data_IF_577769926807
#
_entry.id   IF_577769926807
#
_cell.length_a   1.000
_cell.length_b   1.000
_cell.length_c   1.000
_cell.angle_alpha   90.00
_cell.angle_beta   90.00
_cell.angle_gamma   90.00
#
_symmetry.space_group_name_H-M   'P 1'
#
loop_
_entity.id
_entity.type
_entity.pdbx_description
1 polymer ?
#
# COMPACT_ATOMS: atom_id res chain seq x y z
N UNK A 1 -0.85 14.04 0.32
CA UNK A 1 -0.58 13.49 -0.62
C UNK A 1 -1.90 12.73 -1.30
N UNK A 2 -2.53 13.16 -2.24
CA UNK A 2 -3.72 11.90 -3.23
C UNK A 2 -3.50 11.20 -3.64
N UNK A 3 -4.12 9.96 -3.80
CA UNK A 3 -4.39 8.92 -4.90
C UNK A 3 -5.21 9.34 -5.50
N UNK A 4 -5.00 9.77 -7.02
CA UNK A 4 -5.43 10.26 -7.97
C UNK A 4 -5.85 8.85 -9.09
N UNK A 5 -5.30 8.08 -9.29
CA UNK A 5 -5.68 7.02 -10.06
C UNK A 5 -5.22 5.56 -9.09
N UNK A 6 -5.83 4.16 -9.66
CA UNK A 6 -6.28 3.28 -8.96
C UNK A 6 -6.28 2.02 -10.46
N UNK A 7 -5.02 1.75 -10.80
CA UNK A 7 -4.96 0.52 -12.11
C UNK A 7 -4.51 -0.70 -11.81
N UNK A 8 -5.93 -1.59 -12.06
CA UNK A 8 -4.91 -3.34 -11.32
C UNK A 8 -4.50 -3.84 -12.78
N UNK A 9 -3.35 -4.68 -12.41
CA UNK A 9 -3.27 -5.52 -13.83
C UNK A 9 -3.50 -7.23 -13.37
N UNK A 10 -3.24 -7.26 -14.62
CA UNK A 10 -3.92 -8.98 -14.16
C UNK A 10 -2.35 -9.78 -13.88
N UNK A 11 -1.10 -9.20 -13.24
CA UNK A 11 0.32 -9.67 -13.09
C UNK A 11 0.23 -9.84 -11.28
N UNK A 12 -0.92 -9.61 -10.97
CA UNK A 12 -1.36 -9.33 -9.49
C UNK A 12 -0.62 -8.10 -8.88
N UNK A 13 -0.26 -7.12 -9.36
CA UNK A 13 0.20 -5.76 -9.53
C UNK A 13 -1.10 -4.44 -9.52
N UNK A 14 -1.13 -3.52 -8.77
CA UNK A 14 -1.54 -2.05 -8.68
C UNK A 14 -0.96 -1.69 -8.68
N UNK A 15 -0.74 -0.18 -9.75
CA UNK A 15 -0.41 0.89 -9.96
C UNK A 15 -0.99 1.51 -9.66
N UNK A 16 -0.67 2.62 -8.52
CA UNK A 16 -1.03 4.09 -7.81
C UNK A 16 -0.70 5.30 -8.73
N UNK A 17 -1.47 6.62 -9.30
CA UNK A 17 -0.54 7.31 -9.48
C UNK A 17 -0.89 8.59 -8.37
N UNK A 18 -0.13 8.87 -7.57
CA UNK A 18 0.34 9.53 -6.21
C UNK A 18 0.32 11.21 -6.81
N UNK A 19 -0.43 12.05 -5.91
CA UNK A 19 0.08 13.46 -6.17
C UNK A 19 0.80 13.68 -5.25
N UNK A 20 1.41 15.02 -4.95
CA UNK A 20 1.60 15.92 -4.20
C UNK A 20 1.29 17.38 -3.74
N UNK A 21 0.33 17.62 -2.85
CA UNK A 21 0.06 19.02 -2.87
C UNK A 21 0.72 20.60 -3.44
N UNK A 22 2.25 20.39 -2.80
CA UNK A 22 3.17 20.83 -2.91
C UNK A 22 4.20 20.01 -3.71
N UNK A 23 4.55 20.41 -5.13
CA UNK A 23 5.50 19.93 -5.42
C UNK A 23 7.14 20.06 -5.09
N UNK A 24 7.13 20.81 -4.26
CA UNK A 24 8.65 21.31 -3.59
C UNK A 24 8.46 20.19 -2.04
N UNK A 25 7.63 19.91 -1.49
CA UNK A 25 7.30 19.41 -0.22
C UNK A 25 7.20 18.09 -0.63
N UNK A 26 8.05 17.24 -1.28
CA UNK A 26 7.06 15.48 -1.16
C UNK A 26 7.97 14.50 -1.07
N UNK A 27 8.82 15.17 0.10
CA UNK A 27 10.15 14.20 0.71
C UNK A 27 9.62 14.51 2.27
N UNK A 28 10.14 13.24 3.02
CA UNK A 28 10.71 13.19 4.10
C UNK A 28 11.11 13.62 4.77
N UNK A 29 11.72 14.76 4.60
CA UNK A 29 13.03 15.67 4.69
C UNK A 29 12.21 17.47 5.47
N UNK A 30 11.31 16.98 4.58
CA UNK A 30 10.31 18.39 4.83
C UNK A 30 9.10 18.25 5.94
N UNK A 31 8.65 16.96 6.40
CA UNK A 31 7.63 16.53 7.35
C UNK A 31 8.54 15.30 7.99
N UNK A 32 9.74 15.40 8.73
CA UNK A 32 10.32 14.24 9.65
C UNK A 32 9.47 13.52 11.03
N UNK A 33 8.52 14.46 11.36
CA UNK A 33 7.41 13.50 12.02
C UNK A 33 6.57 12.41 11.22
N UNK A 34 6.82 12.89 10.63
CA UNK A 34 5.65 11.38 9.47
C UNK A 34 6.49 10.14 9.90
N UNK A 35 7.68 9.95 9.05
CA UNK A 35 8.41 8.68 9.93
C UNK A 35 8.64 8.49 11.21
N UNK A 36 8.97 9.35 11.74
CA UNK A 36 9.23 8.85 13.50
C UNK A 36 7.64 8.63 13.67
N UNK A 37 7.07 8.61 13.57
CA UNK A 37 5.20 8.32 13.85
C UNK A 37 5.02 7.45 13.59
N UNK A 38 5.42 7.38 12.26
CA UNK A 38 4.67 6.08 11.68
C UNK A 38 5.71 4.75 12.31
N UNK A 39 6.45 5.05 12.88
CA UNK A 39 7.32 3.83 13.38
C UNK A 39 6.82 3.58 14.43
N UNK A 40 6.18 3.97 15.48
CA UNK A 40 5.79 3.95 16.27
C UNK A 40 4.62 3.26 16.56
N UNK A 41 3.83 3.60 15.61
CA UNK A 41 2.33 2.91 15.24
C UNK A 41 2.94 1.78 14.51
N UNK A 42 3.70 1.34 13.62
CA UNK A 42 4.08 0.26 12.92
C UNK A 42 5.79 -0.36 13.21
N UNK A 43 5.81 -0.52 14.37
CA UNK A 43 7.57 -0.91 14.66
C UNK A 43 8.03 -2.20 13.28
N UNK A 44 7.43 -2.92 13.02
CA UNK A 44 7.94 -3.64 11.81
C UNK A 44 7.85 -3.32 10.42
N UNK A 45 7.73 -1.90 10.04
CA UNK A 45 7.80 -1.26 9.59
C UNK A 45 9.46 -0.87 8.75
N UNK A 46 10.35 -1.15 10.10
CA UNK A 46 11.46 -0.44 10.46
C UNK A 46 12.41 -1.61 9.65
N UNK A 47 11.79 -3.23 9.72
CA UNK A 47 12.74 -3.83 9.25
C UNK A 47 12.37 -4.70 7.81
N UNK A 48 11.65 -3.81 7.38
CA UNK A 48 11.71 -3.92 5.52
C UNK A 48 12.99 -3.54 4.93
N UNK A 49 12.90 -4.35 4.32
CA UNK A 49 14.10 -4.44 3.24
C UNK A 49 13.80 -3.35 1.93
N UNK A 50 14.49 -2.39 1.71
CA UNK A 50 14.45 -1.62 0.47
C UNK A 50 15.62 -1.24 -0.33
N UNK A 51 15.61 -2.37 -1.40
CA UNK A 51 16.94 -1.64 -2.36
C UNK A 51 17.20 -0.43 -2.98
N UNK A 52 17.88 0.22 -2.08
CA UNK A 52 18.32 2.00 -2.08
C UNK A 52 20.03 1.77 -2.57
N UNK A 53 20.27 2.81 -3.65
CA UNK A 53 21.03 2.93 -3.71
C UNK A 53 22.35 3.12 -2.74
N UNK A 54 22.13 3.49 -1.79
CA UNK A 54 23.47 4.02 -0.57
C UNK A 54 23.55 2.58 0.32
N UNK A 55 22.31 1.48 0.20
CA UNK A 55 22.41 0.45 0.90
C UNK A 55 22.43 0.39 2.74
N UNK A 56 21.31 1.70 2.24
CA UNK A 56 20.41 2.09 4.05
C UNK A 56 19.24 0.71 3.88
N UNK A 57 19.52 0.64 5.43
CA UNK A 57 18.02 0.05 5.75
C UNK A 57 17.04 1.04 5.77
N UNK A 58 15.54 0.47 5.73
CA UNK A 58 14.24 1.32 5.39
C UNK A 58 14.34 2.22 6.53
N UNK A 59 14.69 2.01 7.62
CA UNK A 59 14.92 2.89 8.76
C UNK A 59 15.64 4.63 8.56
N UNK A 60 16.49 4.11 7.68
CA UNK A 60 17.52 4.92 7.69
C UNK A 60 16.76 5.76 6.35
N UNK A 61 16.84 4.80 5.47
CA UNK A 61 16.18 5.59 4.25
C UNK A 61 14.96 7.07 4.49
N UNK A 62 14.18 6.26 5.30
CA UNK A 62 13.10 7.00 5.54
C UNK A 62 13.32 8.40 6.22
N UNK A 63 14.37 8.90 6.60
CA UNK A 63 14.88 10.22 6.92
C UNK A 63 14.89 10.89 6.03
N UNK A 64 14.84 10.33 4.55
CA UNK A 64 15.06 11.38 3.01
C UNK A 64 14.61 10.68 2.70
N UNK A 65 13.44 9.99 2.01
CA UNK A 65 12.88 9.65 0.69
C UNK A 65 11.51 10.15 0.85
N UNK A 66 11.32 9.60 -0.50
CA UNK A 66 9.73 10.65 -0.93
C UNK A 66 8.57 10.06 -0.18
N UNK A 67 7.77 10.45 0.22
CA UNK A 67 6.62 10.71 1.05
C UNK A 67 5.90 8.94 0.20
N UNK A 68 5.90 9.14 -1.12
CA UNK A 68 4.76 8.29 -2.05
C UNK A 68 5.56 7.21 -1.56
N UNK A 69 6.70 7.23 -1.69
CA UNK A 69 7.74 5.53 -1.51
C UNK A 69 7.37 4.96 0.15
N UNK A 70 7.52 6.15 0.88
CA UNK A 70 7.17 5.46 2.21
C UNK A 70 5.41 5.22 2.26
N UNK A 71 4.53 5.34 1.39
CA UNK A 71 3.44 4.93 1.50
C UNK A 71 3.44 3.73 0.77
N UNK A 72 3.63 3.79 -0.03
CA UNK A 72 4.32 1.99 -0.24
C UNK A 72 4.27 1.16 0.17
N UNK A 73 5.55 1.22 1.04
CA UNK A 73 5.94 -0.04 2.31
C UNK A 73 4.81 0.08 3.13
N UNK A 74 3.86 1.49 3.97
CA UNK A 74 2.97 1.35 4.39
C UNK A 74 2.09 0.09 3.75
N UNK A 75 1.57 0.91 2.57
CA UNK A 75 0.25 -0.36 1.91
C UNK A 75 1.20 -2.15 1.98
N UNK A 76 2.06 -2.14 2.25
CA UNK A 76 2.87 -3.64 2.21
C UNK A 76 3.02 -4.30 3.41
N UNK A 77 3.22 -2.90 4.48
CA UNK A 77 3.19 -3.87 6.44
C UNK A 77 1.63 -4.12 6.40
N UNK A 78 0.47 -2.78 5.87
CA UNK A 78 -1.07 -3.26 6.18
C UNK A 78 -1.45 -4.75 5.62
N UNK A 79 -0.99 -5.02 4.67
CA UNK A 79 -1.31 -6.11 4.01
C UNK A 79 -0.59 -7.30 5.05
N UNK A 80 0.77 -7.60 4.71
CA UNK A 80 1.50 -7.86 5.68
C UNK A 80 0.62 -8.50 7.31
N UNK A 81 0.12 -7.56 7.97
CA UNK A 81 -0.41 -7.65 9.07
C UNK A 81 -1.83 -8.91 9.05
N UNK A 82 -2.43 -8.90 7.71
CA UNK A 82 -3.31 -9.32 7.93
C UNK A 82 -3.43 -10.80 7.16
N UNK A 83 -2.06 -10.73 6.18
CA UNK A 83 -1.96 -11.89 5.90
C UNK A 83 -1.21 -12.95 6.15
N UNK A 84 -0.41 -12.54 7.22
CA UNK A 84 0.55 -13.44 8.36
C UNK A 84 2.09 -13.57 7.81
N UNK A 85 2.02 -14.03 6.20
CA UNK A 85 2.72 -14.80 5.49
C UNK A 85 2.95 -14.14 3.89
N UNK A 86 4.36 -14.39 3.62
CA UNK A 86 4.39 -14.14 2.48
C UNK A 86 4.90 -12.97 2.12
N UNK A 87 5.55 -12.79 0.55
CA UNK A 87 6.63 -11.57 0.51
C UNK A 87 5.69 -10.91 -0.96
N UNK A 88 5.25 -9.46 0.00
CA UNK A 88 4.62 -8.98 -1.45
C UNK A 88 6.33 -7.59 -1.93
N UNK A 89 6.07 -7.42 -2.75
CA UNK A 89 7.19 -6.42 -3.79
C UNK A 89 6.36 -5.04 -3.91
N UNK A 90 7.24 -3.53 -3.80
CA UNK A 90 6.67 -2.35 -4.13
C UNK A 90 7.78 -1.71 -4.96
N UNK A 91 6.99 -0.81 -5.97
CA UNK A 91 8.34 0.18 -6.72
C UNK A 91 7.75 1.69 -6.84
N UNK A 92 8.44 2.22 -5.86
CA UNK A 92 8.15 3.76 -6.66
C UNK A 92 8.67 4.46 -7.95
N UNK A 93 8.13 5.21 -8.58
CA UNK A 93 8.84 5.28 -9.44
C UNK A 93 8.46 7.23 -9.85
N UNK A 94 9.27 8.00 -10.44
CA UNK A 94 8.95 9.18 -11.12
C UNK A 94 9.65 9.76 -12.04
N UNK A 95 9.11 10.50 -13.09
CA UNK A 95 9.86 10.96 -14.16
C UNK A 95 9.62 12.14 -14.54
N UNK A 96 10.07 13.77 -13.84
CA UNK A 96 9.49 14.94 -14.20
C UNK A 96 9.76 15.54 -15.70
N UNK A 97 10.90 15.00 -16.35
CA UNK A 97 10.56 15.51 -17.85
C UNK A 97 9.36 14.98 -18.49
N UNK A 98 8.23 14.00 -17.50
CA UNK A 98 7.09 13.64 -18.33
C UNK A 98 5.91 13.64 -18.11
N UNK A 99 6.10 13.59 -16.31
CA UNK A 99 5.19 13.56 -15.18
C UNK A 99 5.32 15.04 -14.96
N UNK A 100 4.29 15.85 -14.13
CA UNK A 100 4.05 17.28 -13.06
C UNK A 100 5.49 16.54 -12.14
N UNK A 101 5.74 17.89 -12.24
CA UNK A 101 6.74 17.51 -10.62
C UNK A 101 5.84 17.52 -9.83
N UNK A 102 6.02 16.64 -8.42
CA UNK A 102 5.26 15.90 -7.38
C UNK A 102 4.33 15.20 -7.53
N UNK A 103 4.04 14.65 -9.09
CA UNK A 103 3.44 13.12 -9.63
C UNK A 103 4.46 12.29 -9.34
N UNK A 104 4.17 10.99 -8.77
CA UNK A 104 4.69 9.80 -8.60
C UNK A 104 3.96 8.68 -9.54
N UNK A 105 4.52 7.47 -9.49
CA UNK A 105 3.60 6.35 -10.24
C UNK A 105 4.58 5.07 -8.73
N UNK A 106 3.53 4.65 -7.69
CA UNK A 106 3.92 3.95 -6.74
C UNK A 106 3.21 2.09 -7.57
N UNK A 107 3.68 1.16 -7.33
CA UNK A 107 3.69 0.24 -7.23
C UNK A 107 3.42 -0.91 -6.55
N UNK A 108 2.44 -2.04 -6.33
CA UNK A 108 2.13 -3.02 -4.87
C UNK A 108 1.57 -4.13 -5.53
N UNK A 109 2.58 -5.04 -5.15
CA UNK A 109 1.95 -6.32 -5.18
C UNK A 109 1.17 -6.85 -4.47
N UNK A 110 -0.28 -7.74 -4.95
CA UNK A 110 -1.03 -8.32 -4.07
C UNK A 110 -1.31 -9.38 -4.39
N UNK A 111 -2.11 -10.48 -3.37
CA UNK A 111 -2.60 -11.67 -3.77
C UNK A 111 -4.36 -12.07 -3.00
N UNK A 112 -4.85 -10.88 -2.83
CA UNK A 112 -6.55 -10.53 -2.69
C UNK A 112 -6.30 -8.86 -2.89
N UNK A 113 -7.49 -8.75 -4.07
CA UNK A 113 -7.47 -7.46 -4.51
C UNK A 113 -8.78 -6.48 -3.72
N UNK A 114 -9.35 -6.95 -3.00
CA UNK A 114 -9.94 -5.90 -1.71
C UNK A 114 -9.11 -5.94 -0.91
N UNK A 115 -8.54 -6.62 -0.32
CA UNK A 115 -7.39 -6.04 0.64
C UNK A 115 -6.63 -5.59 0.17
N UNK A 116 -5.91 -5.47 -0.87
CA UNK A 116 -4.87 -3.88 -1.31
C UNK A 116 -5.56 -3.28 -1.24
N UNK A 117 -6.93 -3.04 -1.92
CA UNK A 117 -7.69 -1.79 -2.16
C UNK A 117 -8.10 -0.89 -0.79
N UNK A 118 -8.48 -1.82 -0.03
CA UNK A 118 -8.45 -1.40 1.66
C UNK A 118 -7.00 -0.66 2.25
N UNK A 119 -5.97 -1.31 2.18
CA UNK A 119 -4.84 -1.12 2.33
C UNK A 119 -4.68 0.08 1.30
N UNK A 120 -4.38 0.54 0.61
CA UNK A 120 -3.98 1.55 -0.12
C UNK A 120 -5.36 2.61 0.18
N UNK A 121 -6.64 2.54 0.83
CA UNK A 121 -6.87 3.63 1.57
C UNK A 121 -7.07 4.03 2.87
N UNK A 122 -6.08 2.83 3.84
CA UNK A 122 -6.12 2.96 4.71
C UNK A 122 -4.68 3.36 5.20
N UNK A 123 -3.72 3.01 4.19
CA UNK A 123 -2.58 4.20 4.82
C UNK A 123 -2.63 5.74 3.86
N UNK A 124 -3.57 5.61 3.08
CA UNK A 124 -3.86 7.29 2.42
C UNK A 124 -4.16 8.01 3.48
N UNK A 125 -5.30 7.27 4.27
CA UNK A 125 -5.55 8.53 5.42
C UNK A 125 -4.68 8.60 6.72
N UNK A 126 -3.61 7.38 6.63
CA UNK A 126 -2.45 7.66 8.07
C UNK A 126 -1.84 8.53 7.39
N UNK A 127 -1.16 8.37 6.38
CA UNK A 127 -0.24 9.92 5.71
C UNK A 127 -0.66 11.01 5.74
N UNK A 128 -1.96 11.45 5.68
CA UNK A 128 -2.61 12.75 5.72
C UNK A 128 -3.07 12.72 7.29
N UNK A 129 -3.27 12.03 7.85
CA UNK A 129 -3.86 12.12 9.52
C UNK A 129 -1.85 12.84 10.22
N UNK A 130 -1.22 11.73 10.20
CA UNK A 130 0.41 12.36 10.21
C UNK A 130 0.84 13.54 9.85
N UNK A 131 0.84 13.81 8.51
CA UNK A 131 0.80 15.46 7.80
C UNK A 131 0.12 16.48 8.27
N UNK A 132 -1.27 16.19 8.78
CA UNK A 132 -1.80 17.50 9.18
C UNK A 132 -2.26 17.15 11.25
N UNK A 133 -1.06 16.44 11.70
CA UNK A 133 -0.87 16.03 13.02
C UNK A 133 -2.15 15.85 14.09
N UNK A 134 -3.36 14.95 13.13
CA UNK A 134 -4.64 14.67 13.71
C UNK A 134 -4.21 12.96 13.79
N UNK A 135 -3.56 12.34 14.34
CA UNK A 135 -2.68 11.45 14.96
C UNK A 135 -4.21 10.71 15.71
N UNK A 136 -4.70 10.93 16.72
CA UNK A 136 -5.48 10.87 17.57
C UNK A 136 -7.03 10.17 16.92
N UNK A 137 -7.25 10.46 15.39
CA UNK A 137 -7.89 10.06 14.89
C UNK A 137 -8.07 8.35 14.09
N UNK A 138 -6.76 8.57 14.09
CA UNK A 138 -6.17 6.80 13.99
C UNK A 138 -6.41 5.41 14.72
N UNK A 139 -7.21 4.28 14.62
CA UNK A 139 -7.09 3.88 15.53
C UNK A 139 -6.76 2.68 14.60
N UNK A 140 -5.67 2.34 14.66
CA UNK A 140 -4.37 1.24 13.73
C UNK A 140 -5.30 -0.29 13.77
N UNK A 141 -5.42 -0.37 15.17
CA UNK A 141 -5.99 -1.63 15.35
C UNK A 141 -7.04 -1.49 14.91
N UNK A 142 -8.42 -1.29 14.94
CA UNK A 142 -9.69 -1.34 14.33
C UNK A 142 -9.36 -1.24 12.79
N UNK A 143 -8.30 -0.43 12.44
CA UNK A 143 -7.83 -0.27 11.26
C UNK A 143 -7.50 -1.66 10.18
N UNK A 144 -6.80 -2.22 11.30
CA UNK A 144 -6.64 -3.72 10.71
C UNK A 144 -7.41 -5.32 10.89
N UNK A 145 -8.44 -4.50 11.68
CA UNK A 145 -9.59 -5.41 12.01
C UNK A 145 -10.68 -5.39 10.69
N UNK A 146 -10.69 -4.38 10.04
CA UNK A 146 -11.62 -4.43 9.39
C UNK A 146 -10.84 -4.36 7.71
N UNK A 147 -9.54 -4.65 8.04
CA UNK A 147 -8.83 -5.16 7.12
C UNK A 147 -8.95 -6.45 6.34
N UNK A 148 -9.00 -7.24 8.00
CA UNK A 148 -9.38 -8.91 7.73
C UNK A 148 -10.32 -8.83 7.27
N UNK A 149 -11.64 -8.52 7.98
CA UNK A 149 -13.19 -8.41 7.27
C UNK A 149 -13.12 -8.21 5.90
N UNK A 150 -13.01 -7.27 4.91
CA UNK A 150 -12.50 -7.01 3.61
C UNK A 150 -11.34 -8.06 3.04
N UNK A 151 -10.86 -8.93 3.51
CA UNK A 151 -9.51 -10.01 3.07
C UNK A 151 -10.67 -10.99 3.05
N UNK A 152 -11.20 -11.40 4.19
CA UNK A 152 -12.37 -12.76 3.73
C UNK A 152 -13.19 -12.66 3.18
N UNK A 153 -14.07 -11.20 2.90
CA UNK A 153 -15.21 -11.22 1.84
C UNK A 153 -14.55 -11.35 0.48
N UNK A 154 -13.10 -10.74 0.57
CA UNK A 154 -12.56 -10.91 -1.43
C UNK A 154 -12.20 -12.49 -1.55
N UNK A 155 -11.99 -13.49 -0.61
CA UNK A 155 -11.89 -14.92 -0.71
C UNK A 155 -12.88 -15.29 -0.93
N UNK A 156 -13.88 -15.24 -0.44
CA UNK A 156 -15.47 -15.40 -0.27
C UNK A 156 -16.04 -15.58 -1.93
N UNK A 157 -16.04 -13.83 -2.66
CA UNK A 157 -16.07 -13.48 -3.82
C UNK A 157 -15.11 -14.59 -4.69
N UNK A 158 -14.24 -14.66 -4.63
CA UNK A 158 -13.32 -15.32 -5.40
C UNK A 158 -13.23 -16.93 -5.75
N UNK A 159 -14.10 -17.60 -4.64
CA UNK A 159 -14.67 -18.78 -4.71
C UNK A 159 -15.67 -19.28 -4.98
N UNK A 160 -16.90 -18.15 -4.87
CA UNK A 160 -18.06 -18.42 -5.80
C UNK A 160 -17.43 -18.03 -7.10
N UNK A 161 -17.08 -17.17 -7.96
CA UNK A 161 -16.99 -16.92 -9.18
C UNK A 161 -15.91 -17.54 -10.06
N UNK A 162 -15.16 -18.90 -8.87
CA UNK A 162 -14.61 -19.74 -9.61
C UNK A 162 -15.83 -21.16 -9.44
N UNK A 163 -16.88 -21.30 -8.44
CA UNK A 163 -17.78 -21.93 -8.74
C UNK A 163 -18.69 -21.77 -9.52
N UNK A 164 -18.81 -20.21 -10.05
CA UNK A 164 -20.14 -20.34 -11.45
C UNK A 164 -19.18 -20.57 -12.98
N UNK A 165 -17.83 -20.53 -12.62
CA UNK A 165 -16.89 -21.04 -14.15
C UNK A 165 -16.63 -22.22 -13.86
N UNK A 166 -17.08 -23.45 -13.58
CA UNK A 166 -16.80 -24.58 -13.56
C UNK A 166 -17.88 -25.15 -14.41
N UNK A 167 -17.40 -25.90 -15.91
CA UNK A 167 -18.76 -26.03 -16.92
C UNK A 167 -19.34 -27.59 -15.62
N UNK A 168 -20.65 -27.32 -15.65
CA UNK A 168 -21.18 -28.88 -15.21
C UNK A 168 -21.33 -30.11 -16.18
N UNK A 169 -20.38 -30.43 -15.27
CA UNK A 169 -20.11 -32.09 -16.19
C UNK A 169 -21.40 -32.87 -15.76
N UNK A 170 -21.61 -33.00 -17.72
CA UNK A 170 -23.27 -33.68 -17.38
C UNK A 170 -22.57 -34.97 -17.61
N UNK A 171 -22.44 -35.96 -16.58
CA UNK A 171 -22.30 -37.23 -16.66
C UNK A 171 -23.38 -37.64 -17.35
N UNK A 172 -23.08 -38.03 -18.83
CA UNK A 172 -23.21 -39.15 -19.98
C UNK A 172 -23.19 -40.33 -19.35
N UNK A 173 -24.15 -41.38 -18.72
CA UNK A 173 -24.45 -42.43 -18.50
C UNK A 173 -24.97 -42.82 -19.80
N UNK A 174 -24.50 -43.84 -20.45
CA UNK A 174 -25.11 -45.14 -21.32
C UNK A 174 -24.55 -45.98 -20.69
#
# INVERSE_FOLDING_TARGET
>A
MKVVEILFYNSNRVKLVVEMPDPNCYSTKHAPHIPKLLFKLFPHLSTHRCDNDKGFTFRQECRSTEIPHLFEHLIIELQGQVLGSGVLRGETQWNWRVDPKGRFHVYVEYTNELLVLGAIRVAERIIQALDSHQIDQIHVEEEIQKLRLIASAGEQIKQTGQIIREPIRQTARA
#
